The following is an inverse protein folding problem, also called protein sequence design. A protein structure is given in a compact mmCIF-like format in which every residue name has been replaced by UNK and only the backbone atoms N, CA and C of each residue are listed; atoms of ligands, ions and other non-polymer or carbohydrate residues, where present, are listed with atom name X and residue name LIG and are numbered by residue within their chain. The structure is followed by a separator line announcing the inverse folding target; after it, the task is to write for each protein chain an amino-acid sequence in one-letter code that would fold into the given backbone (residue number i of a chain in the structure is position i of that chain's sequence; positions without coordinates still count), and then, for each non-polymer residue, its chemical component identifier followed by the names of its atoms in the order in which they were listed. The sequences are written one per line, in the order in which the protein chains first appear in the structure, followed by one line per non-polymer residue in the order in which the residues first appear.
data_IF_652703123048
#
_entry.id   IF_652703123048
#
_cell.length_a   1.000
_cell.length_b   1.000
_cell.length_c   1.000
_cell.angle_alpha   90.00
_cell.angle_beta   90.00
_cell.angle_gamma   90.00
#
_symmetry.space_group_name_H-M   'P 1'
#
loop_
_entity.id
_entity.type
_entity.pdbx_description
1 polymer ?
#
# COMPACT_ATOMS: atom_id res chain seq x y z
N UNK A 1 39.97 -1.16 92.42
CA UNK A 1 39.83 0.26 92.29
C UNK A 1 40.66 0.84 90.91
N UNK A 2 39.38 1.76 89.89
CA UNK A 2 39.92 2.11 88.93
C UNK A 2 40.01 1.21 87.47
N UNK A 3 38.65 0.21 86.84
CA UNK A 3 38.57 1.54 85.97
C UNK A 3 38.22 0.87 84.71
N UNK A 4 36.90 0.18 83.74
CA UNK A 4 37.01 -0.23 82.86
C UNK A 4 36.48 0.65 81.55
N UNK A 5 37.19 1.18 81.07
CA UNK A 5 36.59 2.31 80.19
C UNK A 5 36.74 1.36 78.94
N UNK A 6 35.43 1.04 78.81
CA UNK A 6 34.63 0.76 77.59
C UNK A 6 34.65 1.98 76.62
N UNK A 7 35.40 1.73 75.64
CA UNK A 7 35.82 2.46 74.38
C UNK A 7 34.67 2.53 73.66
N UNK A 8 33.38 3.02 73.76
CA UNK A 8 32.34 2.94 72.59
C UNK A 8 32.60 3.65 71.45
N UNK A 9 33.00 2.71 70.29
CA UNK A 9 33.06 2.63 68.32
C UNK A 9 32.24 3.30 68.12
N UNK A 10 31.83 4.39 68.08
CA UNK A 10 30.57 4.85 67.16
C UNK A 10 30.62 4.06 65.43
N UNK A 11 30.23 3.57 65.24
CA UNK A 11 29.91 2.48 64.10
C UNK A 11 28.63 3.31 63.31
N UNK A 12 28.99 4.37 62.27
CA UNK A 12 27.95 5.52 61.46
C UNK A 12 27.68 3.91 60.40
N UNK A 13 26.08 3.35 60.54
CA UNK A 13 25.57 3.08 59.96
C UNK A 13 24.89 3.88 58.87
N UNK A 14 25.64 3.32 58.18
CA UNK A 14 25.04 3.93 56.22
C UNK A 14 23.81 3.22 55.79
N UNK A 15 22.76 4.03 56.34
CA UNK A 15 21.46 3.94 55.71
C UNK A 15 21.70 3.66 53.93
N UNK A 16 21.94 2.40 53.61
CA UNK A 16 21.81 2.23 51.88
C UNK A 16 19.88 2.12 51.44
N UNK A 17 19.89 3.72 51.63
CA UNK A 17 18.91 3.50 50.42
C UNK A 17 18.59 3.01 49.02
N UNK A 18 18.32 1.32 49.18
CA UNK A 18 18.28 0.66 48.03
C UNK A 18 16.52 0.86 47.45
N UNK A 19 16.57 1.87 46.48
CA UNK A 19 15.35 1.59 46.13
C UNK A 19 14.60 0.32 45.26
N UNK A 20 13.58 -0.20 46.05
CA UNK A 20 13.08 -0.75 45.97
C UNK A 20 11.72 -0.21 44.49
N UNK A 21 12.95 -1.31 43.25
CA UNK A 21 11.88 -0.71 41.95
C UNK A 21 10.94 -1.64 42.19
N UNK A 22 9.44 -1.07 42.50
CA UNK A 22 8.30 -1.64 42.03
C UNK A 22 7.83 -1.70 41.08
N UNK A 23 8.35 -3.17 40.26
CA UNK A 23 7.78 -3.86 39.09
C UNK A 23 5.95 -3.63 39.19
N UNK A 24 5.42 -2.88 38.83
CA UNK A 24 4.02 -2.99 38.92
C UNK A 24 3.45 -3.56 37.19
N UNK A 25 2.84 -4.70 37.33
CA UNK A 25 2.33 -5.73 36.78
C UNK A 25 1.22 -5.06 36.09
N UNK A 26 1.00 -5.14 34.90
CA UNK A 26 -0.61 -4.93 34.37
C UNK A 26 -2.38 -6.19 34.84
N UNK A 27 -2.34 -5.49 35.26
CA UNK A 27 -3.43 -6.13 35.46
C UNK A 27 -4.35 -6.74 34.32
N UNK A 28 -4.73 -8.09 34.32
CA UNK A 28 -5.63 -9.07 32.98
C UNK A 28 -6.67 -8.18 33.07
N UNK A 29 -7.65 -7.91 33.97
CA UNK A 29 -8.62 -6.76 33.65
C UNK A 29 -8.55 -5.42 32.96
N UNK A 30 -7.23 -4.98 32.94
CA UNK A 30 -7.02 -3.70 32.29
C UNK A 30 -6.56 -4.19 30.53
N UNK A 31 -5.92 -5.23 30.96
CA UNK A 31 -6.02 -6.15 28.96
C UNK A 31 -7.19 -6.40 28.66
N UNK A 32 -8.23 -7.14 29.15
CA UNK A 32 -9.27 -7.56 29.04
C UNK A 32 -10.10 -6.49 28.05
N UNK A 33 -10.25 -5.03 29.13
CA UNK A 33 -10.85 -3.79 28.91
C UNK A 33 -10.61 -3.42 27.81
N UNK A 34 -9.27 -3.14 27.09
CA UNK A 34 -8.43 -3.15 26.29
C UNK A 34 -8.89 -3.66 24.96
N UNK A 35 -8.68 -4.81 25.10
CA UNK A 35 -8.99 -5.68 23.74
C UNK A 35 -10.65 -5.69 23.16
N UNK A 36 -11.31 -5.51 24.35
CA UNK A 36 -12.71 -5.51 24.36
C UNK A 36 -13.26 -4.34 23.36
N UNK A 37 -12.45 -2.94 23.83
CA UNK A 37 -12.94 -1.62 22.94
C UNK A 37 -11.99 -1.45 21.76
N UNK A 38 -11.23 -2.48 21.40
CA UNK A 38 -10.23 -2.64 20.37
C UNK A 38 -11.34 -3.40 19.53
N UNK A 39 -11.91 -4.19 20.26
CA UNK A 39 -12.76 -5.11 19.23
C UNK A 39 -14.39 -4.21 18.27
N UNK A 40 -14.36 -3.82 19.61
CA UNK A 40 -15.50 -3.04 18.80
C UNK A 40 -15.24 -1.56 17.75
N UNK A 41 -14.20 -1.28 18.00
CA UNK A 41 -13.83 -0.38 17.17
C UNK A 41 -13.80 -0.62 15.77
N UNK A 42 -12.61 -2.34 15.72
CA UNK A 42 -12.18 -2.84 15.03
C UNK A 42 -13.30 -3.30 14.05
N UNK A 43 -14.56 -3.59 14.60
CA UNK A 43 -15.96 -4.09 14.06
C UNK A 43 -16.39 -3.65 13.25
N UNK A 44 -16.75 -2.07 13.37
CA UNK A 44 -17.26 -0.87 13.33
C UNK A 44 -16.35 -0.47 11.67
N UNK A 45 -15.23 -0.38 12.30
CA UNK A 45 -14.25 0.24 11.49
C UNK A 45 -13.92 -0.62 9.81
N UNK A 46 -13.94 -2.07 10.08
CA UNK A 46 -13.43 -2.88 9.02
C UNK A 46 -14.40 -2.81 7.62
N UNK A 47 -15.49 -2.85 7.73
CA UNK A 47 -16.26 -3.03 6.77
C UNK A 47 -16.11 -1.43 5.89
N UNK A 48 -16.07 -0.66 6.11
CA UNK A 48 -16.00 1.01 5.70
C UNK A 48 -14.32 1.13 4.81
N UNK A 49 -13.24 0.46 5.77
CA UNK A 49 -12.04 0.37 5.18
C UNK A 49 -11.85 -0.59 4.02
N UNK A 50 -12.84 -2.01 3.84
CA UNK A 50 -12.92 -2.38 2.98
C UNK A 50 -13.56 -1.69 1.76
N UNK A 51 -14.32 -1.23 2.01
CA UNK A 51 -14.76 -0.42 0.94
C UNK A 51 -14.27 0.71 0.27
N UNK A 52 -13.27 1.41 1.45
CA UNK A 52 -12.67 2.59 0.95
C UNK A 52 -11.33 1.81 0.24
N UNK A 53 -10.99 0.91 0.67
CA UNK A 53 -9.93 0.19 0.08
C UNK A 53 -10.05 -0.02 -1.41
N UNK A 54 -11.19 -0.69 -2.11
CA UNK A 54 -11.82 -1.16 -2.94
C UNK A 54 -12.22 0.03 -4.26
N UNK A 55 -12.59 1.31 -3.58
CA UNK A 55 -12.99 2.44 -4.35
C UNK A 55 -11.43 3.19 -4.66
N UNK A 56 -10.43 2.69 -3.93
CA UNK A 56 -9.21 3.56 -4.61
C UNK A 56 -8.28 2.87 -5.34
N UNK A 57 -8.99 1.18 -5.15
CA UNK A 57 -8.09 0.08 -6.53
C UNK A 57 -8.83 0.77 -7.62
N UNK A 58 -9.93 0.66 -7.79
CA UNK A 58 -10.84 1.50 -9.19
C UNK A 58 -10.06 2.47 -9.23
N UNK A 59 -9.77 3.61 -8.57
CA UNK A 59 -9.40 4.56 -8.86
C UNK A 59 -8.20 4.43 -9.58
N UNK A 60 -7.19 3.64 -8.20
CA UNK A 60 -6.21 3.37 -9.21
C UNK A 60 -6.15 2.90 -10.62
N UNK A 61 -6.76 1.87 -10.54
CA UNK A 61 -6.81 1.48 -12.01
C UNK A 61 -7.57 2.11 -13.10
N UNK A 62 -8.22 2.91 -13.16
CA UNK A 62 -8.77 3.90 -13.89
C UNK A 62 -7.59 5.08 -13.98
N UNK A 63 -6.96 5.16 -13.16
CA UNK A 63 -6.02 6.30 -13.72
C UNK A 63 -4.89 5.94 -14.83
N UNK A 64 -4.35 4.37 -14.51
CA UNK A 64 -3.52 3.67 -15.00
C UNK A 64 -3.58 3.48 -16.05
N UNK A 65 -5.34 3.34 -16.50
CA UNK A 65 -5.69 3.04 -17.69
C UNK A 65 -5.60 4.23 -18.71
N UNK A 66 -6.28 5.74 -18.13
CA UNK A 66 -5.82 7.13 -18.76
C UNK A 66 -4.52 7.56 -19.30
N UNK A 67 -3.24 6.86 -18.17
CA UNK A 67 -2.12 7.13 -18.60
C UNK A 67 -1.97 5.75 -19.77
N UNK A 68 -2.09 4.88 -20.07
CA UNK A 68 -1.72 4.32 -21.37
C UNK A 68 -1.87 4.34 -22.41
N UNK A 69 -3.72 5.02 -21.99
CA UNK A 69 -4.77 6.01 -23.45
C UNK A 69 -3.76 6.92 -23.62
N UNK A 70 -2.85 7.96 -23.25
CA UNK A 70 -2.53 9.11 -23.00
C UNK A 70 -0.99 8.24 -23.85
N UNK A 71 -0.31 7.22 -23.37
CA UNK A 71 0.60 7.07 -24.19
C UNK A 71 0.52 6.43 -25.26
N UNK A 72 -0.69 5.61 -25.94
CA UNK A 72 -1.02 5.51 -27.09
C UNK A 72 -0.92 6.26 -28.06
N UNK A 73 -1.69 7.76 -27.96
CA UNK A 73 -1.68 8.59 -28.33
C UNK A 73 -0.22 9.24 -28.57
N UNK A 74 0.69 9.25 -27.89
CA UNK A 74 1.85 9.48 -28.09
C UNK A 74 2.86 8.93 -28.86
N UNK A 75 2.76 7.90 -28.71
CA UNK A 75 3.55 6.60 -29.52
C UNK A 75 3.09 6.72 -31.22
N UNK A 76 1.56 6.55 -31.30
CA UNK A 76 1.36 6.81 -32.49
C UNK A 76 1.38 8.27 -33.47
N UNK A 77 1.27 9.45 -32.54
CA UNK A 77 1.66 10.51 -32.82
C UNK A 77 3.38 10.83 -33.28
N UNK A 78 3.88 10.07 -32.58
CA UNK A 78 5.38 10.17 -32.96
C UNK A 78 5.92 9.10 -33.71
N UNK A 79 5.12 8.17 -34.77
CA UNK A 79 5.11 7.51 -35.67
C UNK A 79 5.40 7.86 -36.71
N UNK A 80 6.46 9.19 -36.98
CA UNK A 80 6.55 9.49 -38.45
C UNK A 80 6.65 8.51 -39.34
N UNK A 81 7.32 7.47 -39.43
CA UNK A 81 7.67 6.72 -40.81
C UNK A 81 7.18 5.61 -41.00
N UNK A 82 5.98 4.82 -40.27
CA UNK A 82 5.54 3.60 -41.15
C UNK A 82 3.63 3.90 -40.73
N UNK A 83 3.12 3.71 -42.17
CA UNK A 83 1.51 3.29 -42.37
C UNK A 83 1.09 2.79 -41.24
N UNK A 84 0.14 3.85 -40.77
CA UNK A 84 -1.05 3.24 -39.82
C UNK A 84 -0.60 2.35 -38.26
N UNK A 85 0.20 2.38 -38.00
CA UNK A 85 0.91 0.82 -37.17
C UNK A 85 0.16 1.23 -35.91
N UNK A 86 -0.78 0.66 -35.55
CA UNK A 86 -1.70 0.45 -34.03
C UNK A 86 -1.03 0.41 -32.73
N UNK A 87 -1.17 1.80 -31.53
CA UNK A 87 -0.77 1.62 -30.39
C UNK A 87 -0.75 -0.20 -30.43
N UNK A 88 -0.25 -0.39 -29.53
CA UNK A 88 -0.31 -1.66 -28.76
C UNK A 88 0.38 -2.31 -26.90
N UNK A 89 -0.26 -2.72 -26.06
CA UNK A 89 0.36 -3.08 -25.35
C UNK A 89 -0.30 -4.43 -24.40
N UNK A 90 0.72 -5.17 -24.09
CA UNK A 90 0.59 -6.28 -23.08
C UNK A 90 1.57 -6.38 -22.02
N UNK A 91 0.88 -6.38 -20.83
CA UNK A 91 1.87 -6.90 -19.24
C UNK A 91 1.06 -7.32 -18.57
N UNK A 92 1.82 -8.30 -18.22
CA UNK A 92 1.49 -9.73 -16.84
C UNK A 92 2.17 -8.65 -16.01
N UNK A 93 1.05 -8.63 -14.64
CA UNK A 93 1.35 -8.79 -13.23
C UNK A 93 2.67 -7.87 -12.27
N UNK A 94 3.78 -9.37 -13.41
CA UNK A 94 4.80 -9.24 -12.45
C UNK A 94 6.02 -8.15 -12.54
N UNK A 95 5.48 -7.40 -13.50
CA UNK A 95 6.65 -6.03 -14.16
C UNK A 95 5.65 -4.97 -13.35
N UNK A 96 5.72 -4.07 -12.81
CA UNK A 96 5.45 -2.40 -12.42
C UNK A 96 5.04 -1.80 -13.59
N UNK A 97 5.81 -1.97 -14.46
CA UNK A 97 5.87 -1.27 -16.57
C UNK A 97 4.88 -1.86 -17.16
N UNK A 98 4.69 -0.87 -18.08
CA UNK A 98 4.01 -1.50 -19.47
C UNK A 98 4.32 -0.56 -20.83
N UNK A 99 4.69 -1.55 -20.92
CA UNK A 99 5.72 -0.81 -22.39
C UNK A 99 4.50 -0.70 -23.29
N UNK A 100 4.17 0.48 -24.28
CA UNK A 100 3.38 0.76 -25.31
C UNK A 100 4.27 1.22 -26.08
N UNK A 101 3.67 0.44 -27.39
CA UNK A 101 4.31 0.24 -28.75
C UNK A 101 3.85 0.73 -29.90
N UNK A 102 4.17 1.64 -30.86
CA UNK A 102 3.36 2.22 -32.29
C UNK A 102 4.86 1.80 -33.33
N UNK A 103 5.08 0.93 -34.21
CA UNK A 103 6.27 0.50 -34.96
C UNK A 103 7.45 0.82 -34.14
N UNK A 104 8.36 1.84 -34.07
CA UNK A 104 9.70 1.82 -33.63
C UNK A 104 9.55 2.70 -32.45
N UNK A 105 8.11 3.05 -32.10
CA UNK A 105 7.93 4.22 -30.96
C UNK A 105 7.99 3.50 -29.64
N UNK A 106 8.42 3.67 -28.47
CA UNK A 106 7.95 3.05 -27.13
C UNK A 106 7.76 4.21 -26.20
N UNK A 107 6.52 3.44 -25.20
CA UNK A 107 6.53 4.69 -23.84
C UNK A 107 6.16 3.81 -23.06
N UNK A 108 6.91 3.90 -21.82
CA UNK A 108 6.36 3.10 -20.65
C UNK A 108 5.25 4.13 -19.75
N UNK A 109 4.72 2.91 -18.96
CA UNK A 109 3.92 3.73 -17.88
C UNK A 109 3.76 2.84 -16.98
N UNK A 110 3.76 3.28 -15.31
CA UNK A 110 4.05 2.62 -14.13
C UNK A 110 2.61 2.03 -13.81
N UNK A 111 2.45 0.64 -13.83
CA UNK A 111 1.11 -0.10 -13.41
C UNK A 111 1.96 -1.08 -12.41
N UNK A 112 1.65 -0.47 -10.91
CA UNK A 112 1.44 -0.89 -9.56
C UNK A 112 0.74 -1.82 -9.04
N UNK A 113 0.65 -2.70 -8.04
CA UNK A 113 -0.10 -3.39 -7.73
C UNK A 113 -1.42 -2.62 -7.03
N UNK A 114 -2.52 -3.18 -7.43
CA UNK A 114 -3.30 -4.80 -7.67
C UNK A 114 -3.76 -5.09 -8.83
N UNK A 115 -2.93 -4.02 -9.96
CA UNK A 115 -3.36 -4.35 -11.26
C UNK A 115 -2.66 -5.72 -11.48
N UNK A 116 -2.96 -6.65 -12.30
CA UNK A 116 -2.63 -8.25 -12.59
C UNK A 116 -2.34 -8.39 -13.99
N UNK A 117 -3.15 -7.88 -15.03
CA UNK A 117 -2.98 -7.85 -16.32
C UNK A 117 -3.84 -6.38 -17.03
N UNK A 118 -2.65 -6.56 -17.94
CA UNK A 118 -2.87 -5.32 -19.14
C UNK A 118 -3.11 -5.41 -20.32
N UNK A 119 -3.85 -5.35 -21.14
CA UNK A 119 -3.98 -5.59 -22.65
C UNK A 119 -4.15 -4.26 -23.00
N UNK A 120 -3.89 -3.48 -23.97
CA UNK A 120 -4.43 -2.33 -24.84
C UNK A 120 -4.16 -2.33 -27.01
N UNK A 121 -5.05 -1.81 -27.18
CA UNK A 121 -5.18 -2.36 -28.84
C UNK A 121 -5.41 -0.91 -29.11
N UNK A 122 -5.42 -0.18 -30.27
CA UNK A 122 -5.74 0.49 -31.07
C UNK A 122 -6.26 0.73 -32.05
N UNK A 123 -7.51 0.93 -33.04
CA UNK A 123 -8.01 1.02 -34.28
C UNK A 123 -8.39 1.99 -34.79
N UNK A 124 -8.73 2.00 -36.05
CA UNK A 124 -8.88 3.07 -36.50
C UNK A 124 -9.82 4.67 -35.81
N UNK A 125 -10.31 4.16 -35.27
CA UNK A 125 -11.74 4.97 -34.44
C UNK A 125 -11.30 5.25 -32.74
N UNK A 126 -10.72 4.57 -32.23
CA UNK A 126 -10.77 4.17 -30.81
C UNK A 126 -9.10 3.82 -30.77
N UNK A 127 -9.06 3.88 -28.91
CA UNK A 127 -7.97 3.35 -28.09
C UNK A 127 -8.79 2.98 -27.54
N UNK A 128 -8.34 1.42 -26.86
CA UNK A 128 -8.73 0.68 -26.05
C UNK A 128 -7.85 -0.17 -24.95
N UNK A 129 -7.93 0.28 -23.88
CA UNK A 129 -7.86 -0.64 -22.85
C UNK A 129 -7.94 -1.58 -21.67
N UNK A 130 -7.77 -2.70 -21.13
CA UNK A 130 -8.47 -3.73 -20.93
C UNK A 130 -7.24 -4.01 -19.59
N UNK A 131 -8.00 -3.45 -18.30
CA UNK A 131 -7.08 -3.84 -17.29
C UNK A 131 -7.33 -4.78 -16.34
N UNK A 132 -7.19 -5.58 -15.76
CA UNK A 132 -7.27 -6.88 -14.60
C UNK A 132 -6.32 -6.66 -13.42
N UNK A 133 -7.35 -6.12 -12.47
CA UNK A 133 -6.77 -5.69 -10.88
C UNK A 133 -7.55 -6.46 -9.97
N UNK A 134 -7.16 -6.86 -8.81
CA UNK A 134 -7.44 -6.85 -7.03
C UNK A 134 -8.11 -6.60 -6.57
N UNK A 135 -9.54 -6.75 -5.76
CA UNK A 135 -9.52 -6.09 -4.48
C UNK A 135 -10.47 -4.79 -4.69
N UNK A 136 -10.57 -4.32 -6.10
CA UNK A 136 -11.71 -3.52 -6.03
C UNK A 136 -13.22 -3.86 -6.20
N UNK A 137 -14.03 -2.68 -6.33
CA UNK A 137 -15.67 -3.21 -6.02
C UNK A 137 -16.64 -4.12 -7.08
N UNK A 138 -15.60 -4.17 -7.70
CA UNK A 138 -15.92 -5.54 -9.11
C UNK A 138 -15.15 -6.55 -8.96
N UNK A 139 -14.53 -6.66 -8.03
CA UNK A 139 -13.65 -8.30 -7.43
C UNK A 139 -12.53 -8.07 -8.20
N UNK A 140 -12.39 -9.44 -9.29
CA UNK A 140 -11.36 -9.51 -10.71
C UNK A 140 -11.89 -9.04 -12.21
N UNK A 141 -13.11 -8.87 -12.30
CA UNK A 141 -13.67 -8.89 -13.25
C UNK A 141 -12.39 -7.07 -14.09
N UNK A 142 -12.61 -7.43 -15.37
CA UNK A 142 -11.87 -6.65 -16.01
C UNK A 142 -12.53 -5.24 -16.37
N UNK A 143 -11.53 -4.38 -15.89
CA UNK A 143 -12.45 -2.63 -16.49
C UNK A 143 -11.72 -2.43 -17.76
N UNK A 144 -12.69 -1.88 -18.54
CA UNK A 144 -12.39 -1.77 -19.96
C UNK A 144 -12.63 -0.13 -20.49
N UNK A 145 -11.70 0.38 -20.15
CA UNK A 145 -11.44 1.95 -20.90
C UNK A 145 -11.62 1.98 -22.65
N UNK A 146 -12.47 2.69 -23.19
CA UNK A 146 -12.30 3.05 -24.51
C UNK A 146 -11.85 5.08 -24.80
N UNK A 147 -11.57 4.89 -25.68
CA UNK A 147 -11.04 6.71 -26.14
C UNK A 147 -11.32 6.70 -27.45
N UNK A 148 -11.81 7.59 -27.85
CA UNK A 148 -11.72 8.22 -29.48
C UNK A 148 -10.32 8.28 -29.97
N UNK A 149 -10.01 8.21 -31.11
CA UNK A 149 -8.76 8.41 -31.73
C UNK A 149 -8.97 9.92 -32.29
#
# INVERSE_FOLDING_TARGET
MSGLAGTYTLRHGHQENTMKNSTQGFTLIELLIVVAIIGILAAVLIPNLLGARAKANDAAASAVARQVLTAMAAVETNNSTSTGADATCSAKATLPTVTVTSGTQTATVNAPAPISDIACTSTASQFSVTLTYSGGSSGKSPLLVTSAK
#
